data_IF_329198639302
#
_entry.id   IF_329198639302
#
_cell.length_a   1.000
_cell.length_b   1.000
_cell.length_c   1.000
_cell.angle_alpha   90.00
_cell.angle_beta   90.00
_cell.angle_gamma   90.00
#
_symmetry.space_group_name_H-M   'P 1'
#
loop_
_entity.id
_entity.type
_entity.pdbx_description
1 polymer ?
#
# COMPACT_ATOMS: atom_id res chain seq x y z
N UNK A 1 -23.00 20.39 -83.09
CA UNK A 1 -22.19 19.72 -82.22
C UNK A 1 -22.59 19.74 -80.87
N UNK A 2 -23.53 18.45 -80.43
CA UNK A 2 -23.65 18.56 -79.07
C UNK A 2 -22.56 18.38 -78.40
N UNK A 3 -22.04 18.67 -77.07
CA UNK A 3 -21.72 18.88 -76.03
C UNK A 3 -21.44 18.48 -75.04
N UNK A 4 -20.90 18.04 -74.33
CA UNK A 4 -21.02 17.58 -72.74
C UNK A 4 -20.00 18.80 -71.88
N UNK A 5 -21.00 19.36 -71.15
CA UNK A 5 -20.37 20.36 -70.14
C UNK A 5 -20.62 20.24 -68.83
N UNK A 6 -21.24 18.96 -67.93
CA UNK A 6 -21.87 18.96 -66.93
C UNK A 6 -20.96 18.11 -65.99
N UNK A 7 -20.44 18.19 -65.21
CA UNK A 7 -19.13 17.89 -64.27
C UNK A 7 -19.97 16.49 -63.75
N UNK A 8 -19.65 15.47 -63.44
CA UNK A 8 -20.06 14.41 -62.13
C UNK A 8 -20.63 15.05 -61.00
N UNK A 9 -21.40 14.12 -60.33
CA UNK A 9 -21.51 14.38 -59.05
C UNK A 9 -21.28 13.21 -58.26
N UNK A 10 -20.73 13.16 -57.28
CA UNK A 10 -20.01 12.73 -55.91
C UNK A 10 -21.07 12.56 -54.54
N UNK A 11 -22.01 11.65 -53.94
CA UNK A 11 -22.35 11.29 -52.92
C UNK A 11 -22.00 10.51 -52.32
N UNK A 12 -21.04 11.08 -50.75
CA UNK A 12 -20.54 9.83 -49.72
C UNK A 12 -21.91 9.08 -49.17
N UNK A 13 -21.78 7.29 -49.15
CA UNK A 13 -22.66 6.68 -48.66
C UNK A 13 -21.92 6.69 -47.18
N UNK A 14 -22.57 7.54 -46.15
CA UNK A 14 -23.02 7.27 -45.15
C UNK A 14 -22.53 8.49 -44.51
N UNK A 15 -21.66 8.56 -43.22
CA UNK A 15 -21.03 9.95 -42.81
C UNK A 15 -20.00 10.47 -43.16
N UNK A 16 -19.83 11.85 -43.53
CA UNK A 16 -18.60 12.74 -44.19
C UNK A 16 -17.39 12.46 -42.73
N UNK A 17 -17.63 12.68 -41.29
CA UNK A 17 -17.05 12.80 -40.33
C UNK A 17 -17.35 11.56 -39.70
N UNK A 18 -16.00 10.86 -39.18
CA UNK A 18 -16.14 9.13 -38.36
C UNK A 18 -15.30 9.38 -37.92
N UNK A 19 -15.07 8.92 -36.16
CA UNK A 19 -14.10 9.11 -35.01
C UNK A 19 -14.12 7.24 -35.19
N UNK A 20 -12.78 6.96 -35.15
CA UNK A 20 -12.48 5.37 -34.63
C UNK A 20 -11.42 5.48 -33.38
N UNK A 21 -11.69 4.47 -33.24
CA UNK A 21 -10.32 3.65 -31.90
C UNK A 21 -9.22 3.58 -32.90
N UNK A 22 -8.29 4.12 -32.12
CA UNK A 22 -6.69 3.75 -33.17
C UNK A 22 -6.57 2.08 -32.36
N UNK A 23 -6.41 1.65 -33.80
CA UNK A 23 -5.55 0.20 -34.00
C UNK A 23 -6.82 -0.80 -34.35
N UNK A 24 -8.26 0.18 -34.27
CA UNK A 24 -9.53 -0.40 -34.43
C UNK A 24 -9.39 -0.83 -36.21
N UNK A 25 -10.12 -1.41 -36.80
CA UNK A 25 -10.34 -1.81 -38.39
C UNK A 25 -11.57 -0.82 -38.68
N UNK A 26 -11.04 -0.32 -40.06
CA UNK A 26 -11.46 0.22 -40.11
C UNK A 26 -12.06 0.01 -42.02
N UNK A 27 -12.97 0.28 -42.22
CA UNK A 27 -13.64 0.41 -43.72
C UNK A 27 -14.44 0.74 -44.49
N UNK A 28 -13.75 1.76 -45.53
CA UNK A 28 -14.76 2.49 -45.95
C UNK A 28 -16.09 2.47 -46.48
N UNK A 29 -17.38 3.02 -46.58
CA UNK A 29 -18.51 3.03 -46.81
C UNK A 29 -18.84 3.67 -48.28
N UNK A 30 -17.68 4.06 -48.89
CA UNK A 30 -17.18 4.80 -50.40
C UNK A 30 -18.56 5.61 -50.71
N UNK A 31 -18.29 6.23 -51.92
CA UNK A 31 -19.67 7.07 -52.49
C UNK A 31 -20.31 6.14 -53.78
N UNK A 32 -21.28 7.02 -53.97
CA UNK A 32 -22.41 6.90 -55.20
C UNK A 32 -21.84 8.11 -55.85
N UNK A 33 -21.93 7.75 -57.35
CA UNK A 33 -21.33 9.41 -58.50
C UNK A 33 -22.63 8.77 -59.23
N UNK A 34 -22.66 10.08 -60.32
CA UNK A 34 -23.59 9.85 -61.11
C UNK A 34 -23.66 11.19 -62.48
N UNK A 35 -24.04 10.79 -63.19
CA UNK A 35 -23.80 11.87 -64.46
C UNK A 35 -24.81 11.91 -65.38
N UNK A 36 -25.06 12.93 -65.91
CA UNK A 36 -26.29 13.07 -66.96
C UNK A 36 -25.97 12.34 -68.08
N UNK A 37 -24.58 12.24 -69.01
CA UNK A 37 -24.46 11.75 -70.19
C UNK A 37 -23.70 10.72 -70.25
N UNK A 38 -22.44 10.50 -69.24
CA UNK A 38 -21.79 9.63 -68.72
C UNK A 38 -22.49 8.13 -68.22
N UNK A 39 -22.99 7.21 -68.16
CA UNK A 39 -23.63 6.09 -68.40
C UNK A 39 -22.53 5.20 -67.37
N UNK A 40 -20.84 5.36 -67.83
CA UNK A 40 -20.18 4.44 -67.64
C UNK A 40 -19.59 4.97 -66.17
N UNK A 41 -19.65 6.21 -65.78
CA UNK A 41 -18.90 7.13 -64.74
C UNK A 41 -18.56 6.38 -63.46
N UNK A 42 -19.19 5.81 -62.94
CA UNK A 42 -19.15 4.93 -61.72
C UNK A 42 -17.89 3.75 -62.11
N UNK A 43 -17.26 3.99 -62.95
CA UNK A 43 -15.93 3.23 -63.82
C UNK A 43 -14.69 3.94 -63.15
N UNK A 44 -14.95 5.22 -63.52
CA UNK A 44 -13.93 6.82 -63.43
C UNK A 44 -13.84 6.88 -62.18
N UNK A 45 -14.96 6.49 -60.99
CA UNK A 45 -14.61 7.35 -59.47
C UNK A 45 -13.24 6.37 -59.04
N UNK A 46 -12.14 7.91 -58.85
CA UNK A 46 -10.90 7.47 -57.96
C UNK A 46 -11.40 7.92 -56.86
N UNK A 47 -10.53 6.76 -55.48
CA UNK A 47 -10.54 6.79 -54.40
C UNK A 47 -9.48 6.68 -53.62
N UNK A 48 -9.37 7.84 -53.27
CA UNK A 48 -7.51 7.67 -52.20
C UNK A 48 -7.80 7.27 -50.92
N UNK A 49 -7.53 6.22 -50.35
CA UNK A 49 -8.07 6.48 -48.93
C UNK A 49 -6.52 6.13 -48.40
N UNK A 50 -6.24 7.75 -47.15
CA UNK A 50 -5.02 7.92 -46.61
C UNK A 50 -5.28 7.48 -45.06
N UNK A 51 -5.82 6.43 -44.92
CA UNK A 51 -6.27 6.54 -43.20
C UNK A 51 -4.86 5.61 -42.52
N UNK A 52 -3.92 6.01 -42.02
CA UNK A 52 -3.67 4.95 -40.98
C UNK A 52 -4.14 4.87 -39.80
N UNK A 53 -4.44 3.69 -39.09
CA UNK A 53 -5.30 3.27 -38.04
C UNK A 53 -4.48 2.86 -37.15
N UNK A 54 -3.21 3.23 -36.81
CA UNK A 54 -2.32 2.78 -36.23
C UNK A 54 -1.36 3.48 -35.47
N UNK A 55 -1.91 5.46 -36.07
CA UNK A 55 -1.79 6.20 -35.79
C UNK A 55 -2.66 7.00 -35.27
N UNK A 56 -2.96 8.28 -34.01
CA UNK A 56 -3.30 9.38 -33.92
C UNK A 56 -3.74 10.17 -34.68
N UNK A 57 -4.69 10.88 -35.12
CA UNK A 57 -4.85 11.99 -36.58
C UNK A 57 -6.06 12.03 -36.99
N UNK A 58 -5.47 13.41 -37.98
CA UNK A 58 -6.66 13.35 -38.96
C UNK A 58 -6.32 12.67 -40.16
N UNK A 59 -7.21 11.64 -40.92
CA UNK A 59 -6.79 11.50 -42.28
C UNK A 59 -8.06 11.21 -43.34
N UNK A 60 -7.92 11.48 -44.26
CA UNK A 60 -9.05 11.62 -45.29
C UNK A 60 -9.06 10.82 -46.28
N UNK A 61 -10.28 10.40 -46.81
CA UNK A 61 -10.88 9.71 -47.72
C UNK A 61 -11.23 10.26 -49.06
N UNK A 62 -10.61 10.26 -50.11
CA UNK A 62 -11.15 11.60 -51.58
C UNK A 62 -11.08 10.69 -52.42
N UNK A 63 -12.85 11.33 -53.42
CA UNK A 63 -13.15 11.05 -54.09
C UNK A 63 -13.39 11.59 -55.17
N UNK A 64 -12.78 11.43 -56.69
CA UNK A 64 -12.82 12.16 -57.57
C UNK A 64 -12.64 11.67 -58.71
N UNK A 65 -13.88 11.98 -59.89
CA UNK A 65 -13.87 11.48 -60.81
C UNK A 65 -13.82 12.95 -62.33
N UNK A 66 -13.28 12.29 -63.11
CA UNK A 66 -13.24 13.14 -64.81
C UNK A 66 -14.70 12.23 -65.55
N UNK A 67 -15.62 12.71 -66.00
CA UNK A 67 -16.63 12.27 -67.30
C UNK A 67 -15.45 12.16 -68.51
N UNK A 68 -16.00 11.48 -69.46
CA UNK A 68 -15.84 11.14 -71.24
C UNK A 68 -15.18 12.29 -71.54
N UNK A 69 -16.14 13.58 -71.26
CA UNK A 69 -16.08 14.45 -71.92
C UNK A 69 -14.94 16.17 -71.55
N UNK A 70 -14.29 15.31 -70.39
CA UNK A 70 -13.11 15.92 -69.62
C UNK A 70 -13.62 17.06 -68.36
N UNK A 71 -15.00 16.86 -67.98
CA UNK A 71 -15.39 17.32 -66.91
C UNK A 71 -15.71 17.26 -65.66
N UNK A 72 -14.75 17.43 -64.94
CA UNK A 72 -14.65 16.91 -63.49
C UNK A 72 -15.16 17.40 -62.36
N UNK A 73 -15.80 16.48 -61.74
CA UNK A 73 -16.40 16.33 -60.67
C UNK A 73 -15.97 17.01 -59.42
N UNK A 74 -15.99 17.58 -58.38
CA UNK A 74 -15.74 18.77 -57.31
C UNK A 74 -15.51 17.12 -56.12
N UNK A 75 -14.53 17.96 -55.62
CA UNK A 75 -14.00 16.67 -54.71
C UNK A 75 -14.74 16.78 -53.69
N UNK A 76 -14.99 15.38 -53.35
CA UNK A 76 -15.61 14.87 -52.14
C UNK A 76 -14.83 14.54 -50.70
N UNK A 77 -14.75 14.67 -49.83
CA UNK A 77 -13.99 14.53 -48.97
C UNK A 77 -15.06 13.75 -47.73
N UNK A 78 -14.30 12.52 -46.89
CA UNK A 78 -14.02 11.83 -46.23
C UNK A 78 -13.70 12.12 -44.73
N UNK A 79 -13.67 13.01 -43.77
CA UNK A 79 -12.54 12.84 -42.50
C UNK A 79 -12.76 11.85 -41.35
N UNK A 80 -11.68 10.84 -41.43
CA UNK A 80 -11.61 10.16 -40.65
C UNK A 80 -10.58 10.96 -39.33
N UNK A 81 -11.47 10.43 -37.45
CA UNK A 81 -10.56 11.19 -36.63
C UNK A 81 -10.24 9.83 -36.10
N UNK A 82 -8.68 9.29 -36.09
CA UNK A 82 -8.14 8.33 -35.20
C UNK A 82 -7.75 8.86 -33.77
N UNK A 83 -8.74 8.32 -32.71
CA UNK A 83 -8.58 8.72 -31.37
C UNK A 83 -7.88 7.30 -30.79
N UNK A 84 -7.30 7.74 -29.47
CA UNK A 84 -7.66 6.97 -28.43
C UNK A 84 -8.43 7.30 -27.35
N UNK A 85 -9.72 6.28 -27.18
CA UNK A 85 -10.40 6.33 -26.01
C UNK A 85 -10.14 5.67 -24.75
N UNK A 86 -9.51 4.43 -24.68
CA UNK A 86 -9.11 3.14 -24.07
C UNK A 86 -8.49 3.78 -22.76
N UNK A 87 -8.81 3.74 -21.56
CA UNK A 87 -8.28 4.09 -20.59
C UNK A 87 -7.39 2.36 -20.29
N UNK A 88 -5.97 3.29 -19.48
CA UNK A 88 -4.99 2.23 -19.08
C UNK A 88 -5.64 1.53 -18.09
N UNK A 89 -4.92 -0.09 -17.94
CA UNK A 89 -5.25 -1.30 -17.46
C UNK A 89 -4.19 -1.29 -16.34
N UNK A 90 -4.72 -0.91 -15.04
CA UNK A 90 -3.67 -1.34 -13.69
C UNK A 90 -3.98 -2.67 -12.99
N UNK A 91 -3.13 -3.58 -12.90
CA UNK A 91 -2.66 -4.78 -12.54
C UNK A 91 -2.04 -4.65 -11.18
N UNK A 92 -2.90 -4.74 -9.66
CA UNK A 92 -1.92 -5.13 -8.50
C UNK A 92 -0.76 -6.23 -8.57
N UNK A 93 0.27 -6.01 -8.43
CA UNK A 93 1.15 -6.83 -8.07
C UNK A 93 1.26 -7.41 -6.64
N UNK A 94 1.31 -8.59 -6.39
CA UNK A 94 1.20 -9.08 -4.75
C UNK A 94 0.39 -8.70 -4.54
N UNK A 95 -0.19 -9.09 -3.17
CA UNK A 95 -1.42 -9.22 -2.29
C UNK A 95 -1.54 -7.59 -2.20
N UNK A 96 -3.30 -7.63 -1.88
CA UNK A 96 -4.36 -6.57 -1.74
C UNK A 96 -3.91 -5.84 -0.78
N UNK A 97 -4.08 -6.88 0.48
CA UNK A 97 -4.23 -6.66 2.10
C UNK A 97 -2.79 -7.59 2.41
N UNK A 98 -2.17 -6.68 3.32
CA UNK A 98 -0.80 -6.96 3.96
C UNK A 98 -0.46 -6.46 5.03
N UNK A 99 -0.36 -7.14 6.32
CA UNK A 99 -0.05 -7.07 7.68
C UNK A 99 1.26 -7.25 8.14
N UNK A 100 1.68 -6.06 9.03
CA UNK A 100 3.44 -6.13 8.78
C UNK A 100 3.81 -5.69 10.51
N UNK A 101 4.38 -6.12 10.44
CA UNK A 101 4.85 -5.64 12.24
C UNK A 101 5.46 -4.01 12.22
N UNK A 102 5.48 -3.17 13.22
CA UNK A 102 5.51 -2.14 13.44
C UNK A 102 7.23 -1.95 13.42
N UNK A 103 8.35 -1.22 13.19
CA UNK A 103 9.46 -0.71 13.14
C UNK A 103 9.69 -1.68 11.81
N UNK A 104 9.09 -2.55 11.02
CA UNK A 104 9.64 -3.55 10.10
C UNK A 104 9.52 -2.63 8.51
N UNK A 105 10.94 -3.06 7.76
CA UNK A 105 10.41 -2.26 6.73
C UNK A 105 9.17 -2.94 5.16
N UNK A 106 8.49 -2.16 5.07
CA UNK A 106 8.02 -2.72 3.30
C UNK A 106 8.11 -2.70 2.57
N UNK A 107 8.31 -3.30 0.98
CA UNK A 107 8.85 -3.61 -0.08
C UNK A 107 7.37 -3.65 -0.89
N UNK A 108 7.25 -2.28 -1.33
CA UNK A 108 5.74 -2.52 -2.18
C UNK A 108 6.12 -2.95 -3.38
N UNK A 109 5.47 -4.13 -4.30
CA UNK A 109 5.56 -4.99 -5.18
C UNK A 109 4.84 -4.04 -6.26
N UNK A 110 3.93 -2.75 -6.31
CA UNK A 110 3.65 -2.08 -7.27
C UNK A 110 2.56 -2.47 -8.22
N UNK A 111 2.59 -1.65 -9.53
CA UNK A 111 1.56 -2.38 -10.45
C UNK A 111 1.88 -2.53 -11.77
N UNK A 112 1.34 -3.82 -12.37
CA UNK A 112 1.47 -3.56 -13.77
C UNK A 112 0.81 -2.88 -14.35
N UNK A 113 0.85 -1.78 -15.52
CA UNK A 113 -0.28 -1.02 -16.75
C UNK A 113 0.18 -1.35 -18.04
N UNK A 114 -0.71 -1.69 -18.67
CA UNK A 114 -1.18 -1.76 -20.43
C UNK A 114 -2.02 -0.82 -20.70
N UNK A 115 -2.04 -0.64 -21.80
CA UNK A 115 -2.79 0.34 -22.62
C UNK A 115 -2.73 -0.76 -23.97
N UNK A 116 -3.97 -0.08 -24.99
CA UNK A 116 -4.05 -0.17 -26.37
C UNK A 116 -2.87 0.42 -27.33
N UNK A 117 -3.08 1.80 -26.99
CA UNK A 117 -2.12 2.28 -27.85
C UNK A 117 -0.22 2.48 -26.78
N UNK A 118 -0.59 3.17 -25.96
CA UNK A 118 0.73 3.49 -25.16
C UNK A 118 1.53 2.56 -24.49
N UNK A 119 2.75 2.88 -24.95
CA UNK A 119 3.81 1.43 -24.56
C UNK A 119 4.30 1.70 -22.77
N UNK A 120 4.38 2.82 -22.45
CA UNK A 120 5.07 3.53 -21.34
C UNK A 120 3.95 4.49 -20.71
N UNK A 121 2.99 3.74 -19.81
CA UNK A 121 1.79 4.88 -19.14
C UNK A 121 2.32 5.18 -17.90
N UNK A 122 2.94 6.39 -17.28
CA UNK A 122 3.38 6.45 -16.01
C UNK A 122 2.48 6.07 -15.15
N UNK A 123 3.06 5.52 -13.88
CA UNK A 123 1.92 5.48 -12.82
C UNK A 123 1.95 6.40 -11.15
N UNK A 124 1.53 6.97 -10.72
CA UNK A 124 0.85 8.24 -9.87
C UNK A 124 1.14 7.07 -9.09
N UNK A 125 1.81 6.64 -7.62
CA UNK A 125 1.49 5.73 -6.63
C UNK A 125 1.43 7.48 -5.23
N UNK A 126 0.70 7.18 -4.66
CA UNK A 126 0.51 8.08 -3.01
C UNK A 126 0.11 6.92 -1.89
N UNK A 127 1.46 6.66 -1.82
CA UNK A 127 1.76 6.14 -0.76
C UNK A 127 2.02 6.87 1.26
N UNK A 128 0.95 6.66 1.85
CA UNK A 128 1.32 7.46 3.05
C UNK A 128 1.65 6.40 4.23
N UNK A 129 2.19 4.84 3.85
CA UNK A 129 2.72 4.39 4.79
C UNK A 129 3.65 5.09 5.71
N UNK A 130 3.92 4.47 7.32
CA UNK A 130 4.79 4.64 7.73
C UNK A 130 4.23 3.74 8.95
N UNK A 131 5.61 2.95 8.58
CA UNK A 131 5.47 1.86 9.40
C UNK A 131 6.40 1.67 10.58
N UNK A 132 6.26 2.80 11.11
CA UNK A 132 6.78 2.88 12.63
C UNK A 132 5.26 3.28 13.28
N UNK A 133 4.41 4.03 12.77
CA UNK A 133 3.09 3.99 13.78
C UNK A 133 1.83 2.85 13.27
N UNK A 134 1.53 2.59 14.16
CA UNK A 134 0.39 1.47 14.16
C UNK A 134 -0.76 1.85 13.71
N UNK A 135 -1.68 1.17 12.57
CA UNK A 135 -2.36 1.84 11.98
C UNK A 135 -2.73 0.80 10.71
N UNK A 136 -4.04 1.46 10.10
CA UNK A 136 -4.33 0.79 8.57
C UNK A 136 -4.17 2.35 7.42
N UNK A 137 -3.29 1.83 6.76
CA UNK A 137 -2.65 2.66 5.48
C UNK A 137 -3.39 1.89 4.36
N UNK A 138 -3.66 3.14 3.07
CA UNK A 138 -3.90 2.88 1.74
C UNK A 138 -2.83 3.61 0.52
N UNK A 139 -2.16 2.42 0.10
CA UNK A 139 -1.60 2.93 -0.89
C UNK A 139 -1.99 2.99 -2.45
N UNK A 140 -2.21 3.84 -2.88
CA UNK A 140 -3.23 4.12 -4.18
C UNK A 140 -2.13 4.23 -5.30
N UNK A 141 -2.99 3.95 -6.38
CA UNK A 141 -1.83 3.59 -8.20
C UNK A 141 -3.24 4.34 -8.77
N UNK A 142 -2.83 5.32 -9.60
CA UNK A 142 -2.77 5.93 -10.46
C UNK A 142 -2.45 6.05 -12.07
N UNK A 143 -2.66 5.81 -13.08
CA UNK A 143 -2.28 6.02 -14.32
C UNK A 143 -3.57 6.79 -15.21
N UNK A 144 -2.24 7.50 -16.06
CA UNK A 144 -3.16 8.24 -17.73
C UNK A 144 -2.23 8.37 -18.61
N UNK A 145 -3.10 8.02 -19.88
CA UNK A 145 -2.14 7.83 -20.80
C UNK A 145 -1.83 9.43 -21.84
N UNK A 146 -1.26 9.35 -22.33
CA UNK A 146 -0.69 10.50 -23.69
C UNK A 146 -1.82 11.18 -24.10
N UNK A 147 -3.23 10.45 -24.60
CA UNK A 147 -4.79 10.79 -24.84
C UNK A 147 -5.06 11.40 -23.99
N UNK A 148 -4.93 10.97 -22.42
CA UNK A 148 -5.64 11.88 -21.09
C UNK A 148 -6.64 11.08 -20.67
N UNK A 149 -6.67 9.99 -21.03
CA UNK A 149 -7.57 8.74 -20.47
C UNK A 149 -6.96 8.40 -18.94
N UNK A 150 -7.96 8.22 -18.18
CA UNK A 150 -7.32 7.55 -16.79
C UNK A 150 -8.13 6.51 -16.36
N UNK A 151 -6.94 5.86 -15.93
CA UNK A 151 -7.02 4.44 -15.34
C UNK A 151 -7.79 4.42 -14.18
N UNK A 152 -9.16 3.25 -14.09
CA UNK A 152 -9.37 2.68 -12.45
C UNK A 152 -8.41 3.10 -11.87
N UNK A 153 -8.31 3.24 -10.76
CA UNK A 153 -7.58 3.49 -9.36
C UNK A 153 -7.52 2.37 -8.72
N UNK A 154 -6.48 1.54 -8.34
CA UNK A 154 -6.17 0.54 -7.44
C UNK A 154 -5.51 0.57 -6.40
N UNK A 155 -5.98 -0.11 -5.77
CA UNK A 155 -4.95 0.06 -3.82
C UNK A 155 -4.53 -1.46 -3.00
N UNK A 156 -3.62 -0.34 -2.56
CA UNK A 156 -2.90 -1.71 -1.10
C UNK A 156 -3.67 -1.52 -0.28
N UNK A 157 -3.98 -2.07 0.66
CA UNK A 157 -4.15 -1.76 2.68
C UNK A 157 -3.13 -2.56 2.72
N UNK A 158 -2.68 -2.00 3.89
CA UNK A 158 -1.41 -2.12 4.73
C UNK A 158 -1.51 -2.08 6.24
N UNK A 159 -1.97 -3.23 6.53
CA UNK A 159 -2.13 -2.86 8.45
C UNK A 159 -0.35 -2.81 9.38
N UNK A 160 -0.42 -2.33 9.82
CA UNK A 160 1.04 -1.72 11.07
C UNK A 160 0.81 -2.13 12.31
N UNK A 161 0.99 -3.28 12.57
CA UNK A 161 0.75 -3.95 13.84
C UNK A 161 1.72 -3.64 14.48
N UNK A 162 1.38 -4.11 15.97
CA UNK A 162 2.16 -4.33 16.90
C UNK A 162 1.64 -5.83 17.90
N UNK A 163 2.58 -6.49 17.46
CA UNK A 163 2.39 -8.10 18.36
C UNK A 163 3.48 -8.62 18.96
N UNK A 164 4.34 -7.58 19.25
CA UNK A 164 5.50 -8.00 19.76
C UNK A 164 5.39 -7.66 21.76
N UNK A 165 5.53 -8.78 22.42
CA UNK A 165 5.39 -8.31 23.80
C UNK A 165 6.49 -7.76 24.27
N UNK A 166 6.24 -7.21 25.72
CA UNK A 166 7.39 -6.30 26.49
C UNK A 166 8.06 -7.76 26.78
N UNK A 167 9.56 -7.47 27.00
CA UNK A 167 10.58 -8.38 27.77
C UNK A 167 10.69 -7.89 28.97
N UNK A 168 10.88 -8.37 30.03
CA UNK A 168 11.09 -8.20 31.54
C UNK A 168 12.50 -9.01 31.61
N UNK A 169 13.32 -8.25 32.54
CA UNK A 169 14.43 -8.34 33.02
C UNK A 169 14.69 -7.73 34.60
N UNK A 170 14.94 -8.67 35.30
CA UNK A 170 15.45 -8.58 36.87
C UNK A 170 16.48 -8.05 37.05
N UNK A 171 16.51 -7.15 37.62
CA UNK A 171 17.75 -6.45 38.29
C UNK A 171 17.80 -6.96 39.70
N UNK A 172 19.44 -7.34 39.58
CA UNK A 172 20.40 -8.48 40.41
C UNK A 172 19.27 -9.96 40.29
N UNK A 173 20.05 -10.77 41.41
CA UNK A 173 19.74 -11.86 41.44
C UNK A 173 18.42 -12.03 41.42
N UNK A 174 17.89 -13.62 40.64
CA UNK A 174 16.77 -14.64 40.75
C UNK A 174 16.52 -15.19 41.90
N UNK A 175 17.00 -15.67 42.70
CA UNK A 175 17.12 -16.16 43.95
C UNK A 175 18.03 -15.08 45.49
N UNK A 176 16.80 -14.63 46.53
CA UNK A 176 17.94 -13.80 47.33
C UNK A 176 17.74 -14.61 48.55
N UNK A 177 18.72 -14.41 49.81
CA UNK A 177 18.42 -14.38 50.99
C UNK A 177 18.48 -13.78 51.81
N UNK A 178 17.28 -13.14 52.73
CA UNK A 178 16.92 -11.87 53.73
C UNK A 178 16.77 -12.68 55.11
N UNK A 179 17.13 -11.91 56.20
CA UNK A 179 17.57 -11.96 57.47
C UNK A 179 16.12 -11.39 58.03
N UNK A 180 15.28 -12.34 58.65
CA UNK A 180 14.10 -11.55 59.28
C UNK A 180 14.08 -10.79 60.27
N UNK A 181 13.62 -10.03 60.34
CA UNK A 181 13.14 -8.21 61.04
C UNK A 181 13.79 -6.93 60.59
N UNK A 182 14.06 -7.39 59.47
CA UNK A 182 15.53 -6.12 58.34
C UNK A 182 14.36 -5.87 57.48
N UNK A 183 14.55 -4.76 56.88
CA UNK A 183 13.83 -4.52 55.84
C UNK A 183 14.23 -4.70 54.64
N UNK A 184 12.79 -5.93 53.88
CA UNK A 184 13.06 -6.23 52.40
C UNK A 184 13.02 -4.90 51.47
N UNK A 185 13.98 -4.78 50.47
CA UNK A 185 13.83 -3.38 49.28
C UNK A 185 14.22 -4.49 47.90
N UNK A 186 13.16 -4.58 47.31
CA UNK A 186 13.27 -5.49 46.11
C UNK A 186 13.86 -4.36 45.24
N UNK A 187 15.07 -5.17 44.06
CA UNK A 187 15.62 -4.72 43.63
C UNK A 187 14.86 -4.57 42.00
N UNK A 188 13.69 -4.76 41.34
CA UNK A 188 12.94 -4.42 40.90
C UNK A 188 13.18 -5.54 39.53
N UNK A 189 13.13 -4.46 38.11
CA UNK A 189 12.94 -5.52 36.92
C UNK A 189 13.31 -4.31 36.08
N UNK A 190 13.71 -4.55 34.96
CA UNK A 190 13.93 -3.79 33.39
C UNK A 190 12.92 -3.92 32.85
N UNK A 191 12.20 -3.43 32.01
CA UNK A 191 10.84 -3.62 30.56
C UNK A 191 11.36 -2.97 29.42
N UNK A 192 11.57 -3.88 28.54
CA UNK A 192 11.58 -3.40 26.97
C UNK A 192 11.09 -3.76 26.33
N UNK A 193 10.45 -2.76 25.60
CA UNK A 193 9.53 -3.25 24.40
C UNK A 193 9.81 -2.76 23.12
N UNK A 194 9.25 -3.26 21.41
CA UNK A 194 9.71 -2.60 20.29
C UNK A 194 9.26 -1.07 19.88
N UNK A 195 8.23 -0.99 20.55
CA UNK A 195 7.52 0.05 20.44
C UNK A 195 7.00 1.10 21.32
N UNK A 196 6.36 0.41 22.46
CA UNK A 196 6.23 1.58 23.69
C UNK A 196 7.85 1.42 24.40
N UNK A 197 7.70 3.37 25.11
CA UNK A 197 8.84 3.24 25.98
C UNK A 197 8.46 3.48 27.43
N UNK A 198 9.34 3.94 28.00
CA UNK A 198 9.13 3.79 29.86
C UNK A 198 7.92 3.02 30.12
N UNK A 199 8.03 2.02 30.03
CA UNK A 199 7.22 0.73 30.69
C UNK A 199 7.21 0.50 31.97
N UNK A 200 6.64 0.02 32.78
CA UNK A 200 6.45 -0.08 34.49
C UNK A 200 5.91 -1.17 34.29
N UNK A 201 7.33 -2.67 34.81
CA UNK A 201 6.00 -4.31 35.47
C UNK A 201 5.54 -3.98 36.93
N UNK A 202 4.10 -4.25 37.21
CA UNK A 202 3.48 -4.69 38.08
C UNK A 202 4.28 -5.46 39.06
N UNK A 203 4.23 -5.28 40.11
CA UNK A 203 4.98 -6.07 40.92
C UNK A 203 3.88 -6.44 42.27
N UNK A 204 4.28 -7.83 42.85
CA UNK A 204 3.35 -8.40 43.35
C UNK A 204 4.83 -8.73 44.34
N UNK A 205 4.40 -8.42 45.38
CA UNK A 205 6.01 -8.54 46.52
C UNK A 205 5.02 -9.36 48.22
N UNK A 206 4.88 -10.92 48.45
CA UNK A 206 4.20 -10.79 49.34
C UNK A 206 5.45 -11.00 50.50
N UNK A 207 6.71 -11.07 50.23
CA UNK A 207 7.30 -10.73 51.72
C UNK A 207 7.20 -10.37 52.67
N UNK A 208 7.26 -11.45 53.95
CA UNK A 208 6.82 -11.07 54.42
C UNK A 208 8.47 -11.10 55.57
N UNK A 209 8.76 -9.80 56.15
CA UNK A 209 10.06 -9.91 57.21
C UNK A 209 10.04 -10.93 57.91
N UNK A 210 8.63 -11.09 59.19
CA UNK A 210 8.78 -11.47 60.15
C UNK A 210 8.58 -12.85 60.22
N UNK A 211 8.42 -13.52 59.07
CA UNK A 211 7.98 -14.87 58.91
C UNK A 211 8.93 -15.42 58.29
N UNK A 212 9.64 -16.82 59.01
CA UNK A 212 10.69 -17.33 57.63
C UNK A 212 9.94 -18.22 56.99
N UNK A 213 10.05 -18.37 55.43
CA UNK A 213 9.60 -18.61 54.72
C UNK A 213 10.56 -18.33 53.19
N UNK A 214 9.61 -19.10 52.39
CA UNK A 214 10.56 -18.67 50.31
C UNK A 214 8.59 -18.23 50.39
N UNK A 215 9.21 -17.02 49.41
CA UNK A 215 8.17 -15.65 48.87
C UNK A 215 8.73 -15.79 47.64
N UNK A 216 7.57 -15.69 46.45
CA UNK A 216 7.83 -15.28 45.17
C UNK A 216 7.45 -14.19 45.11
N UNK A 217 8.22 -13.15 44.27
CA UNK A 217 7.91 -12.01 44.15
C UNK A 217 7.28 -12.00 42.51
N UNK A 218 6.34 -11.61 41.87
CA UNK A 218 6.13 -11.59 40.22
C UNK A 218 6.38 -10.05 40.17
N UNK A 219 6.55 -9.98 38.83
CA UNK A 219 6.46 -9.14 37.92
C UNK A 219 5.55 -9.31 36.20
N UNK A 220 4.80 -8.57 36.34
CA UNK A 220 4.01 -8.17 34.97
C UNK A 220 3.63 -7.44 34.25
N UNK A 221 3.16 -7.42 32.81
CA UNK A 221 3.02 -5.77 32.14
C UNK A 221 2.21 -6.66 31.04
N UNK A 222 1.54 -5.68 30.40
CA UNK A 222 0.64 -5.32 28.90
C UNK A 222 1.43 -4.46 28.20
N UNK A 223 1.60 -4.37 27.33
CA UNK A 223 1.81 -2.88 26.21
C UNK A 223 0.20 -2.50 26.03
N UNK A 224 0.53 -1.27 25.09
CA UNK A 224 -0.52 -0.39 25.02
C UNK A 224 -1.32 -1.16 23.83
N UNK A 225 -0.66 -1.98 23.51
CA UNK A 225 -1.76 -2.72 22.29
C UNK A 225 -1.96 -3.97 22.77
N UNK A 226 -1.94 -4.53 23.94
CA UNK A 226 -2.57 -5.96 24.89
C UNK A 226 -1.81 -6.73 24.29
N UNK A 227 -0.45 -6.86 24.01
CA UNK A 227 0.49 -7.90 24.14
C UNK A 227 1.15 -7.98 25.34
N UNK A 228 1.16 -9.31 26.12
CA UNK A 228 1.13 -9.50 27.79
C UNK A 228 2.94 -10.23 27.90
N UNK A 229 3.46 -9.42 28.42
CA UNK A 229 4.96 -10.34 28.86
C UNK A 229 4.88 -11.74 29.37
N UNK A 230 5.56 -12.55 29.30
CA UNK A 230 6.16 -13.52 30.13
C UNK A 230 6.31 -13.09 31.31
N UNK A 231 5.69 -13.31 32.48
CA UNK A 231 6.11 -13.36 33.72
C UNK A 231 7.28 -13.67 34.73
N UNK A 232 8.07 -12.53 35.10
CA UNK A 232 8.98 -12.83 35.53
C UNK A 232 8.76 -13.03 37.08
N UNK A 233 9.82 -13.59 37.84
CA UNK A 233 10.27 -13.97 39.55
C UNK A 233 11.23 -14.59 40.17
N UNK A 234 11.44 -13.34 41.23
CA UNK A 234 12.05 -13.66 42.00
C UNK A 234 11.60 -14.11 43.54
N UNK A 235 12.41 -15.91 43.63
CA UNK A 235 12.32 -16.06 45.00
C UNK A 235 13.39 -15.71 46.05
N UNK A 236 12.67 -15.12 47.26
CA UNK A 236 12.89 -14.33 48.30
C UNK A 236 13.08 -15.44 49.11
N UNK A 237 13.90 -15.75 50.24
CA UNK A 237 13.82 -16.59 51.35
C UNK A 237 14.19 -16.03 52.70
N UNK A 238 13.42 -15.96 53.51
CA UNK A 238 13.27 -15.12 54.85
C UNK A 238 14.03 -16.15 56.10
N UNK A 239 15.36 -16.04 56.29
CA UNK A 239 15.70 -16.80 57.08
C UNK A 239 16.49 -15.91 58.32
N UNK A 240 16.80 -16.68 59.69
CA UNK A 240 16.86 -16.64 60.60
C UNK A 240 18.30 -16.91 61.35
N UNK A 241 19.64 -16.03 60.95
CA UNK A 241 20.84 -16.49 61.61
C UNK A 241 21.39 -16.21 62.03
N UNK A 242 20.79 -14.82 62.86
CA UNK A 242 21.27 -14.29 64.35
C UNK A 242 21.29 -14.74 66.09
N UNK A 243 22.10 -15.52 66.21
CA UNK A 243 21.77 -16.27 67.35
C UNK A 243 21.46 -15.03 68.33
N UNK A 244 20.63 -15.45 69.47
CA UNK A 244 20.19 -14.66 70.80
C UNK A 244 21.65 -14.20 71.49
N UNK A 245 21.56 -12.67 71.87
CA UNK A 245 22.66 -11.85 72.72
C UNK A 245 22.05 -11.86 74.12
N UNK A 246 22.80 -12.70 75.12
CA UNK A 246 22.54 -13.01 76.55
C UNK A 246 23.38 -11.66 76.88
N UNK A 247 22.74 -10.48 77.44
CA UNK A 247 23.33 -9.52 78.95
C UNK A 247 22.97 -9.84 79.92
N UNK A 248 24.11 -10.11 80.38
CA UNK A 248 23.79 -10.04 81.98
C UNK A 248 23.30 -8.66 82.65
N UNK A 249 22.27 -8.60 83.18
CA UNK A 249 21.64 -7.60 83.90
C UNK A 249 21.64 -7.24 85.33
N UNK A 250 22.96 -6.61 85.85
CA UNK A 250 23.92 -5.78 86.72
C UNK A 250 25.18 -6.55 86.82
N UNK A 251 25.89 -6.50 87.67
CA UNK A 251 27.51 -6.51 87.78
C UNK A 251 28.11 -8.38 87.26
N UNK A 252 28.77 -8.02 86.65
CA UNK A 252 29.69 -9.20 86.28
C UNK A 252 30.28 -9.95 87.65
N UNK A 253 30.76 -9.24 88.49
CA UNK A 253 31.17 -9.80 89.45
C UNK A 253 30.32 -9.18 91.14
N UNK A 254 30.07 -10.58 91.76
CA UNK A 254 29.63 -10.08 92.70
C UNK A 254 30.45 -9.76 94.08
N UNK A 255 30.25 -8.72 94.93
CA UNK A 255 31.26 -9.38 96.43
C UNK A 255 30.25 -9.37 97.01
N UNK A 256 30.83 -10.71 97.63
CA UNK A 256 29.71 -10.66 99.09
C UNK A 256 30.66 -10.75 100.48
N UNK A 257 30.27 -9.96 101.42
CA UNK A 257 31.08 -10.23 102.79
C UNK A 257 30.80 -11.09 103.69
N UNK A 258 31.31 -12.05 104.31
CA UNK A 258 31.54 -12.83 104.60
C UNK A 258 31.15 -12.48 106.52
N UNK A 259 30.65 -12.10 106.67
CA UNK A 259 30.41 -11.74 108.30
C UNK A 259 30.89 -13.11 109.21
N UNK A 260 31.80 -12.87 110.11
CA UNK A 260 32.85 -13.84 111.07
C UNK A 260 32.21 -13.74 112.24
#
# INVERSE_FOLDING_TARGET
TVVDTTAPVITLKGEADITIEVKSDYTDGGADIADAVDTEIATRLVVINGVDNQKLGDYAVTYNATDVSGNKATEVKRTIHVTDTTVPFLKLLGDAEVTIEVKTAFIDDGVEVTDNYDTNVPVLTNNPLNPNVPGEYTITYNAKDSSGNEAVAVTRKVAVVDTTAPVITLVGDTEVTHEAGSDYTDAGATVVDNLDTDLQATVVNPVDKSKLGEYTVSYNITDANGNAAVEVTRKVTVVDTTGPVITLVGDAEVTIEVFS
#
